data_IF_695564711322
#
_entry.id   IF_695564711322
#
_cell.length_a   1.000
_cell.length_b   1.000
_cell.length_c   1.000
_cell.angle_alpha   90.00
_cell.angle_beta   90.00
_cell.angle_gamma   90.00
#
_symmetry.space_group_name_H-M   'P 1'
#
loop_
_entity.id
_entity.type
_entity.pdbx_description
1 polymer ?
#
# COMPACT_ATOMS: atom_id res chain seq x y z
N UNK A 1 23.73 4.60 5.08
CA UNK A 1 22.18 4.68 4.41
C UNK A 1 21.85 3.58 4.17
N UNK A 2 21.30 2.54 4.54
CA UNK A 2 21.12 1.27 4.32
C UNK A 2 20.42 1.13 2.68
N UNK A 3 20.39 0.25 1.83
CA UNK A 3 19.52 0.16 0.44
C UNK A 3 17.98 0.29 1.23
N UNK A 4 17.05 0.85 -0.13
CA UNK A 4 16.38 0.89 0.17
C UNK A 4 15.11 -0.40 -0.09
N UNK A 5 14.06 -1.10 0.92
CA UNK A 5 13.99 -1.97 0.27
C UNK A 5 12.78 -2.48 -0.76
N UNK A 6 12.37 -1.39 -0.83
CA UNK A 6 10.93 -1.11 -2.26
C UNK A 6 11.61 -0.68 -3.52
N UNK A 7 11.63 -1.42 -4.67
CA UNK A 7 11.89 -0.94 -6.01
C UNK A 7 11.38 0.39 -6.35
N UNK A 8 12.02 1.83 -6.19
CA UNK A 8 11.35 3.41 -6.24
C UNK A 8 12.14 3.57 -7.82
N UNK A 9 13.08 2.75 -8.36
CA UNK A 9 13.26 3.26 -9.71
C UNK A 9 12.38 2.74 -11.14
N UNK A 10 12.20 1.68 -11.08
CA UNK A 10 11.50 1.16 -12.10
C UNK A 10 9.61 1.56 -11.63
N UNK A 11 9.14 2.25 -12.66
CA UNK A 11 7.81 2.43 -12.85
C UNK A 11 6.71 0.96 -13.50
N UNK A 12 7.19 -0.11 -12.62
CA UNK A 12 6.12 -1.50 -12.63
C UNK A 12 4.92 -1.13 -12.17
N UNK A 13 3.68 -1.47 -13.12
CA UNK A 13 2.39 -1.36 -12.61
C UNK A 13 2.38 -2.86 -11.35
N UNK A 14 1.66 -2.48 -9.92
CA UNK A 14 1.37 -3.17 -8.97
C UNK A 14 0.11 -3.56 -9.00
N UNK A 15 -0.67 -2.74 -9.83
CA UNK A 15 -2.26 -2.99 -9.63
C UNK A 15 -2.96 -3.79 -11.05
N UNK A 16 -3.43 -4.95 -10.81
CA UNK A 16 -4.16 -5.67 -12.03
C UNK A 16 -5.78 -5.45 -11.97
N UNK A 17 -6.94 -5.22 -12.92
CA UNK A 17 -7.82 -5.01 -13.00
C UNK A 17 -8.62 -6.80 -12.62
N UNK A 18 -9.89 -6.11 -12.41
CA UNK A 18 -10.68 -7.72 -12.20
C UNK A 18 -11.00 -8.06 -13.31
N UNK A 19 -11.75 -9.82 -13.45
CA UNK A 19 -12.19 -10.75 -14.52
C UNK A 19 -12.63 -9.55 -15.45
N UNK A 20 -13.94 -8.96 -14.54
CA UNK A 20 -14.89 -8.29 -15.07
C UNK A 20 -14.46 -7.03 -15.93
N UNK A 21 -13.08 -6.43 -15.72
CA UNK A 21 -12.71 -5.82 -16.80
C UNK A 21 -12.98 -4.49 -16.11
N UNK A 22 -13.08 -4.18 -14.91
CA UNK A 22 -12.89 -3.31 -13.68
C UNK A 22 -11.78 -3.04 -12.84
N UNK A 23 -11.39 -1.77 -12.12
CA UNK A 23 -10.13 -1.78 -11.13
C UNK A 23 -10.93 -1.32 -9.81
N UNK A 24 -12.28 -1.11 -9.86
CA UNK A 24 -12.96 -1.17 -8.54
C UNK A 24 -12.33 0.39 -7.81
N UNK A 25 -12.15 1.87 -8.15
CA UNK A 25 -11.09 2.49 -7.55
C UNK A 25 -11.72 2.58 -5.91
N UNK A 26 -13.14 2.59 -5.94
CA UNK A 26 -13.86 3.08 -4.57
C UNK A 26 -14.78 2.32 -3.60
N UNK A 27 -13.92 0.74 -4.72
CA UNK A 27 -14.31 -0.48 -3.79
C UNK A 27 -12.78 -0.85 -2.55
N UNK A 28 -13.34 -1.65 -1.74
CA UNK A 28 -12.61 -1.87 -0.66
C UNK A 28 -11.41 -2.82 -1.03
N UNK A 29 -10.36 -2.77 -0.30
CA UNK A 29 -9.19 -3.96 -0.92
C UNK A 29 -8.46 -4.89 0.23
N UNK A 30 -8.30 -5.48 -0.06
CA UNK A 30 -8.13 -7.03 0.97
C UNK A 30 -6.91 -6.95 1.42
N UNK A 31 -6.29 -7.55 2.73
CA UNK A 31 -5.10 -7.49 3.45
C UNK A 31 -4.15 -8.66 2.22
N UNK A 32 -4.75 -9.37 2.05
CA UNK A 32 -3.73 -10.41 0.77
C UNK A 32 -3.41 -9.40 -0.56
N UNK A 33 -4.46 -8.64 -0.62
CA UNK A 33 -4.15 -8.00 -1.72
C UNK A 33 -2.58 -6.48 -1.88
N UNK A 34 -2.97 -6.26 -0.59
CA UNK A 34 -1.71 -4.80 -0.31
C UNK A 34 -0.76 -6.25 0.23
N UNK A 35 -0.72 -7.31 0.70
CA UNK A 35 0.32 -7.60 0.97
C UNK A 35 1.54 -8.28 -0.55
N UNK A 36 0.58 -8.70 -1.50
CA UNK A 36 1.10 -8.82 -3.01
C UNK A 36 1.55 -8.22 -3.54
N UNK A 37 0.78 -6.51 -3.21
CA UNK A 37 1.32 -5.95 -4.20
C UNK A 37 2.52 -5.09 -3.39
N UNK A 38 2.71 -4.90 -1.93
CA UNK A 38 4.14 -4.68 -0.98
C UNK A 38 5.22 -5.92 -1.53
N UNK A 39 5.15 -7.17 -1.75
CA UNK A 39 5.82 -8.48 -1.74
C UNK A 39 6.25 -8.22 -3.32
N UNK A 40 5.54 -7.83 -4.29
CA UNK A 40 6.02 -7.46 -5.89
C UNK A 40 6.81 -6.52 -6.08
N UNK A 41 6.45 -5.25 -5.24
CA UNK A 41 7.20 -4.17 -4.97
C UNK A 41 8.68 -4.03 -4.21
N UNK A 42 9.20 -5.32 -3.57
CA UNK A 42 10.29 -5.43 -3.09
C UNK A 42 11.66 -5.46 -4.17
N UNK A 43 12.36 -4.76 -3.95
CA UNK A 43 13.65 -5.48 -5.21
C UNK A 43 14.65 -6.81 -4.46
N UNK A 44 14.74 -7.31 -5.45
CA UNK A 44 15.29 -9.05 -5.34
C UNK A 44 16.03 -9.41 -4.47
N UNK A 45 17.07 -8.56 -4.16
CA UNK A 45 17.94 -9.16 -2.40
C UNK A 45 17.32 -9.12 -1.41
N UNK A 46 16.20 -8.28 -1.40
CA UNK A 46 15.20 -8.21 0.06
C UNK A 46 14.09 -9.05 -0.30
N UNK A 47 14.00 -9.62 -1.31
CA UNK A 47 12.94 -10.38 -1.64
C UNK A 47 13.31 -11.49 -1.28
N UNK A 48 14.90 -11.96 -1.98
CA UNK A 48 15.70 -13.16 -1.78
C UNK A 48 15.74 -12.86 -0.08
N UNK A 49 16.43 -12.41 0.58
CA UNK A 49 16.66 -12.27 1.73
C UNK A 49 15.91 -13.09 2.70
N UNK A 50 14.32 -12.86 2.95
CA UNK A 50 13.26 -12.58 3.52
C UNK A 50 11.64 -13.50 2.90
N UNK A 51 12.65 -14.09 1.57
CA UNK A 51 11.55 -15.22 1.16
C UNK A 51 11.49 -16.52 2.05
N UNK A 52 10.13 -16.75 2.16
CA UNK A 52 9.36 -17.56 3.12
C UNK A 52 7.70 -18.02 2.38
N UNK A 53 7.76 -19.16 2.37
CA UNK A 53 6.19 -19.88 1.89
C UNK A 53 5.56 -20.87 3.27
N UNK A 54 6.34 -20.40 4.43
CA UNK A 54 5.85 -20.74 5.29
C UNK A 54 5.50 -19.89 6.22
N UNK A 55 4.39 -19.95 7.44
CA UNK A 55 3.85 -19.15 8.24
C UNK A 55 2.96 -19.51 9.38
N UNK A 56 2.70 -19.37 10.32
CA UNK A 56 2.48 -19.69 11.57
C UNK A 56 0.12 -19.53 11.17
N UNK A 57 -0.25 -19.02 10.21
CA UNK A 57 -1.62 -18.68 9.93
C UNK A 57 -2.53 -19.54 9.81
N UNK A 58 -3.23 -20.39 10.44
CA UNK A 58 -4.71 -21.06 10.26
C UNK A 58 -5.07 -20.96 8.90
N UNK A 59 -5.59 -19.92 8.59
CA UNK A 59 -6.09 -19.43 7.52
C UNK A 59 -5.17 -18.67 6.41
N UNK A 60 -3.66 -19.35 6.05
CA UNK A 60 -3.16 -18.98 5.10
C UNK A 60 -2.41 -20.33 4.46
N UNK A 61 -3.08 -21.34 3.64
CA UNK A 61 -2.37 -22.63 3.32
C UNK A 61 -1.40 -21.87 2.12
N UNK A 62 -0.48 -23.38 2.35
CA UNK A 62 0.62 -23.34 1.44
C UNK A 62 0.43 -23.13 -0.47
N UNK A 63 -1.31 -23.87 -0.57
CA UNK A 63 -1.05 -23.40 -1.76
C UNK A 63 -1.91 -22.25 -2.26
N UNK A 64 -2.16 -21.43 -1.58
CA UNK A 64 -3.15 -19.94 -2.15
C UNK A 64 -1.89 -18.73 -2.52
N UNK A 65 -2.79 -18.16 -3.22
CA UNK A 65 -1.76 -17.23 -4.45
C UNK A 65 -1.14 -16.06 -3.61
N UNK A 66 -2.21 -15.94 -2.24
CA UNK A 66 -0.78 -14.78 -1.52
C UNK A 66 -0.18 -15.61 -0.10
N UNK A 67 0.33 -16.90 -0.44
CA UNK A 67 0.76 -17.66 0.89
C UNK A 67 2.34 -17.01 0.70
N UNK A 68 3.22 -17.16 -0.22
CA UNK A 68 4.13 -16.47 -0.18
C UNK A 68 4.41 -15.10 -0.01
N UNK A 69 3.71 -14.29 -0.54
CA UNK A 69 3.30 -12.64 -0.39
C UNK A 69 3.33 -12.37 1.55
N UNK A 70 2.68 -13.29 2.49
CA UNK A 70 2.16 -12.74 3.21
C UNK A 70 3.19 -13.33 4.13
N UNK A 71 3.64 -14.52 3.74
CA UNK A 71 4.91 -15.52 4.84
C UNK A 71 6.43 -14.59 4.33
N UNK A 72 6.83 -13.93 3.45
CA UNK A 72 7.75 -13.58 3.15
C UNK A 72 7.53 -11.95 3.74
N UNK A 73 6.59 -11.09 3.87
CA UNK A 73 6.21 -9.78 4.67
C UNK A 73 6.14 -10.25 6.22
N UNK A 74 5.61 -11.25 7.06
CA UNK A 74 5.55 -11.21 8.02
C UNK A 74 6.83 -12.05 8.62
N UNK A 75 7.95 -12.70 7.56
CA UNK A 75 9.04 -12.82 7.86
C UNK A 75 9.88 -11.54 8.32
N UNK A 76 9.68 -10.54 7.26
CA UNK A 76 9.91 -9.12 7.43
C UNK A 76 10.02 -8.35 8.44
N UNK A 77 8.77 -8.75 9.18
CA UNK A 77 7.70 -8.14 10.47
C UNK A 77 7.29 -7.25 10.15
N UNK A 78 6.83 -6.71 8.54
CA UNK A 78 6.04 -5.82 8.06
C UNK A 78 4.71 -5.79 8.26
N UNK A 79 4.18 -7.70 7.69
CA UNK A 79 2.65 -7.61 8.74
C UNK A 79 2.47 -8.58 9.86
N UNK A 80 1.42 -8.80 10.50
CA UNK A 80 1.65 -9.33 11.33
C UNK A 80 -0.25 -10.11 11.24
N UNK A 81 -0.52 -11.38 11.84
CA UNK A 81 -1.95 -11.74 12.14
C UNK A 81 -2.43 -11.27 12.97
N UNK A 82 -3.71 -11.87 13.61
CA UNK A 82 -3.99 -11.66 14.56
C UNK A 82 -4.31 -12.48 15.95
N UNK A 83 -4.47 -11.98 17.37
CA UNK A 83 -4.10 -13.07 18.33
C UNK A 83 -4.86 -14.57 18.48
N UNK A 84 -6.20 -14.60 17.62
CA UNK A 84 -6.42 -15.66 17.43
C UNK A 84 -5.60 -16.86 16.63
N UNK A 85 -4.56 -16.48 15.66
CA UNK A 85 -3.39 -16.84 14.80
C UNK A 85 -4.43 -17.32 13.36
N UNK A 86 -4.74 -16.42 13.52
CA UNK A 86 -5.41 -16.14 11.54
C UNK A 86 -4.32 -15.10 11.46
N UNK A 87 -4.63 -14.84 9.72
CA UNK A 87 -4.27 -13.68 8.98
C UNK A 87 -5.35 -12.20 8.35
N UNK A 88 -6.39 -13.48 8.25
CA UNK A 88 -7.89 -12.63 7.73
C UNK A 88 -7.68 -12.69 6.02
N UNK A 89 -6.80 -12.86 5.08
CA UNK A 89 -6.30 -12.47 4.03
C UNK A 89 -7.65 -11.78 3.05
N UNK A 90 -8.56 -12.76 2.94
CA UNK A 90 -9.63 -11.52 2.34
C UNK A 90 -10.66 -10.76 2.80
N UNK A 91 -9.90 -10.47 4.08
CA UNK A 91 -10.87 -9.36 4.54
C UNK A 91 -10.64 -7.74 3.88
N UNK A 92 -11.53 -6.80 4.16
CA UNK A 92 -10.66 -5.36 3.73
C UNK A 92 -9.58 -5.25 5.12
N UNK A 93 -8.48 -4.82 4.37
CA UNK A 93 -8.14 -4.17 5.00
C UNK A 93 -8.12 -2.48 5.59
N UNK A 94 -7.70 -2.41 6.64
CA UNK A 94 -7.74 -0.96 7.64
C UNK A 94 -6.81 0.24 6.75
N UNK A 95 -7.36 1.17 7.34
CA UNK A 95 -5.88 2.55 7.11
C UNK A 95 -5.44 2.39 7.62
N UNK A 96 -5.52 2.25 9.01
CA UNK A 96 -4.26 2.21 10.18
C UNK A 96 -2.93 1.06 9.53
N UNK A 97 -3.94 -0.49 9.13
CA UNK A 97 -3.01 -1.12 8.61
C UNK A 97 -1.96 -0.98 7.87
N UNK A 98 -2.86 -0.32 6.32
CA UNK A 98 -2.45 0.26 5.08
C UNK A 98 -1.40 0.55 5.73
N UNK A 99 -1.28 2.14 6.54
CA UNK A 99 -0.20 2.89 7.00
C UNK A 99 0.86 2.85 7.84
N UNK A 100 0.54 1.25 8.48
CA UNK A 100 1.15 0.56 9.30
C UNK A 100 2.51 0.18 8.50
N UNK A 101 1.75 -0.55 7.18
CA UNK A 101 2.65 -1.43 6.07
C UNK A 101 3.39 -0.66 5.31
N UNK A 102 2.99 0.42 5.00
CA UNK A 102 3.61 1.42 4.19
C UNK A 102 4.80 2.27 4.79
N UNK A 103 4.40 2.43 6.13
CA UNK A 103 5.53 3.06 6.93
C UNK A 103 6.85 2.90 7.50
N UNK A 104 6.98 1.24 7.60
CA UNK A 104 7.61 0.29 7.78
C UNK A 104 8.80 -0.17 6.34
N UNK A 105 8.82 1.15 5.80
CA UNK A 105 10.11 1.15 4.07
C UNK A 105 10.84 2.17 4.86
N UNK A 106 10.42 3.17 5.65
CA UNK A 106 11.17 4.37 5.16
C UNK A 106 12.51 4.28 6.22
N UNK A 107 11.94 4.06 7.76
CA UNK A 107 12.79 4.30 8.91
C UNK A 107 12.57 3.42 10.24
N UNK A 108 12.93 2.96 11.44
CA UNK A 108 12.65 2.73 12.43
C UNK A 108 11.64 3.00 13.31
N UNK A 109 10.20 2.33 12.80
CA UNK A 109 9.34 3.57 13.41
C UNK A 109 8.75 2.87 14.72
N UNK A 110 9.94 2.30 15.45
CA UNK A 110 10.10 2.18 16.95
C UNK A 110 11.02 3.12 17.70
N UNK A 111 11.19 4.08 17.46
CA UNK A 111 11.82 5.28 17.55
C UNK A 111 9.89 6.24 17.66
N UNK A 112 9.37 5.94 19.56
CA UNK A 112 8.73 7.16 20.11
C UNK A 112 8.92 8.12 19.32
N UNK A 113 7.58 8.57 18.03
CA UNK A 113 7.63 9.58 18.02
C UNK A 113 6.16 10.28 18.97
N UNK A 114 6.31 11.36 19.30
CA UNK A 114 5.10 11.79 20.29
C UNK A 114 4.30 12.18 19.21
N UNK A 115 2.55 11.80 19.24
CA UNK A 115 1.51 12.45 18.61
C UNK A 115 1.27 13.87 18.34
N UNK A 116 0.75 14.53 17.29
CA UNK A 116 0.79 16.11 17.02
C UNK A 116 -0.52 16.63 17.55
N UNK A 117 -1.19 15.84 17.51
CA UNK A 117 -2.62 15.77 18.07
C UNK A 117 -3.80 16.12 16.61
N UNK A 118 -3.07 15.97 15.43
CA UNK A 118 -3.65 16.87 14.10
C UNK A 118 -5.18 16.10 14.01
N UNK A 119 -5.47 15.49 13.92
CA UNK A 119 -6.94 14.43 14.05
C UNK A 119 -7.57 14.32 15.14
N UNK A 120 -9.15 14.51 14.49
CA UNK A 120 -10.20 14.33 15.49
C UNK A 120 -10.48 13.17 16.04
N UNK A 121 -9.65 12.11 15.64
CA UNK A 121 -10.09 10.30 15.88
C UNK A 121 -8.83 9.87 15.79
N UNK A 122 -7.81 10.07 16.59
CA UNK A 122 -6.60 9.44 17.50
C UNK A 122 -6.69 10.64 18.42
N UNK A 123 -6.53 9.38 19.17
CA UNK A 123 -5.84 10.00 21.03
C UNK A 123 -4.14 9.91 21.55
N UNK A 124 -3.59 9.03 20.39
CA UNK A 124 -2.13 9.34 20.70
C UNK A 124 -1.16 7.86 21.67
N UNK A 125 -2.64 7.01 21.98
CA UNK A 125 -2.18 5.75 22.63
C UNK A 125 -2.34 4.75 21.63
N UNK A 126 -3.07 4.61 20.42
CA UNK A 126 -3.29 3.36 19.62
C UNK A 126 -2.25 2.71 19.06
N UNK A 127 -2.32 1.39 18.79
CA UNK A 127 -0.78 0.96 18.41
C UNK A 127 -0.22 1.28 16.73
N UNK A 128 -1.00 1.89 15.95
CA UNK A 128 -0.36 2.16 15.01
C UNK A 128 -0.12 4.06 14.94
N UNK A 129 0.45 4.60 16.24
CA UNK A 129 0.29 5.90 16.57
C UNK A 129 2.05 6.39 16.02
N UNK A 130 3.28 5.03 16.34
CA UNK A 130 4.66 5.30 15.76
C UNK A 130 4.42 5.50 13.73
N UNK A 131 3.47 4.28 13.22
CA UNK A 131 3.86 4.40 11.94
C UNK A 131 2.74 5.15 11.21
N UNK A 132 1.85 6.02 12.10
CA UNK A 132 1.24 6.93 12.18
C UNK A 132 2.38 7.92 11.51
N UNK A 133 2.67 8.55 13.09
CA UNK A 133 4.03 9.84 12.71
C UNK A 133 5.16 9.54 11.32
N UNK A 134 5.60 8.42 11.19
CA UNK A 134 6.50 8.21 10.24
C UNK A 134 6.05 8.85 9.01
N UNK A 135 4.64 8.00 8.93
CA UNK A 135 3.75 8.26 7.51
C UNK A 135 3.40 9.97 7.27
N UNK A 136 3.43 10.77 8.41
CA UNK A 136 3.06 11.78 8.00
C UNK A 136 4.50 12.76 7.74
N UNK A 137 5.33 12.20 8.54
CA UNK A 137 7.20 12.76 8.07
C UNK A 137 7.36 12.63 6.86
N UNK A 138 6.94 11.32 6.36
CA UNK A 138 7.19 10.76 4.74
C UNK A 138 6.22 11.56 3.83
N UNK A 139 5.29 12.42 4.49
CA UNK A 139 4.37 12.61 3.60
C UNK A 139 3.54 11.82 2.96
N UNK A 140 3.30 10.30 3.51
CA UNK A 140 2.60 9.38 2.32
C UNK A 140 0.73 9.90 3.01
N UNK A 141 0.22 10.19 4.35
CA UNK A 141 -0.68 10.57 4.52
C UNK A 141 -0.99 11.77 4.74
N UNK A 142 -2.30 12.43 4.63
CA UNK A 142 -2.53 14.11 4.59
C UNK A 142 -4.13 14.18 5.65
N UNK A 143 -4.45 12.73 5.88
CA UNK A 143 -5.86 12.77 6.44
C UNK A 143 -7.35 13.36 5.53
N UNK A 144 -8.29 13.29 5.75
CA UNK A 144 -9.56 13.84 5.31
C UNK A 144 -9.75 15.28 5.55
N UNK A 145 -10.16 15.82 4.58
CA UNK A 145 -11.00 17.17 4.90
C UNK A 145 -11.81 17.80 5.91
N UNK A 146 -12.10 16.59 6.53
CA UNK A 146 -12.73 16.82 7.75
C UNK A 146 -11.86 16.91 8.87
N UNK A 147 -10.71 16.42 8.76
CA UNK A 147 -9.75 16.55 9.89
C UNK A 147 -9.58 15.34 10.75
N UNK A 148 -9.95 14.43 9.71
CA UNK A 148 -9.80 12.33 10.70
C UNK A 148 -8.96 11.92 9.56
N UNK A 149 -8.72 11.14 10.35
CA UNK A 149 -7.60 9.93 9.96
C UNK A 149 -8.38 8.27 9.56
N UNK A 150 -9.76 8.14 10.17
CA UNK A 150 -10.56 7.08 9.90
C UNK A 150 -9.79 6.04 10.36
N UNK A 151 -8.93 5.32 10.99
CA UNK A 151 -8.21 4.60 11.15
C UNK A 151 -8.53 2.96 11.07
N UNK A 152 -9.87 3.04 11.47
CA UNK A 152 -10.47 1.58 11.34
C UNK A 152 -11.30 1.76 10.23
N UNK A 153 -11.55 2.07 9.63
CA UNK A 153 -12.24 2.16 8.06
C UNK A 153 -11.52 1.36 7.23
N UNK A 154 -12.09 0.27 6.32
CA UNK A 154 -11.70 -0.27 5.28
C UNK A 154 -11.41 0.88 4.55
N UNK A 155 -10.21 0.71 3.66
CA UNK A 155 -9.26 1.84 2.83
C UNK A 155 -10.19 1.37 1.50
N UNK A 156 -10.00 2.33 0.71
CA UNK A 156 -10.52 2.14 -0.88
C UNK A 156 -9.04 1.72 -1.65
N UNK A 157 -9.55 0.56 -2.69
CA UNK A 157 -8.75 0.88 -3.96
C UNK A 157 -7.38 2.17 -4.21
N UNK A 158 -8.56 2.87 -4.98
CA UNK A 158 -7.90 4.28 -5.12
C UNK A 158 -7.09 5.08 -4.05
N UNK A 159 -7.64 5.39 -2.20
CA UNK A 159 -6.84 5.66 -1.46
C UNK A 159 -5.11 4.66 -0.95
N UNK A 160 -5.48 3.50 -1.60
CA UNK A 160 -4.38 2.25 -1.44
C UNK A 160 -2.88 3.06 -2.76
N UNK A 161 -3.76 3.19 -3.80
CA UNK A 161 -2.61 3.40 -4.64
C UNK A 161 -1.88 4.69 -4.62
N UNK A 162 -2.91 5.67 -3.97
CA UNK A 162 -2.20 6.89 -3.77
C UNK A 162 -1.03 6.80 -2.67
N UNK A 163 -1.24 6.20 -1.45
CA UNK A 163 -0.24 6.16 -0.31
C UNK A 163 0.44 5.03 -1.12
N UNK A 164 0.30 3.95 -1.51
CA UNK A 164 1.53 3.01 -2.25
C UNK A 164 2.65 4.11 -3.52
N UNK A 165 2.01 4.87 -4.23
CA UNK A 165 3.08 5.76 -5.15
C UNK A 165 3.33 6.72 -4.00
N UNK A 166 2.90 7.20 -2.94
CA UNK A 166 3.62 7.97 -2.20
C UNK A 166 4.60 7.63 -1.89
N UNK A 167 4.51 5.98 -1.76
CA UNK A 167 5.75 4.61 -0.62
C UNK A 167 6.42 4.57 -1.83
N UNK A 168 6.29 4.57 -3.00
CA UNK A 168 7.12 4.72 -4.00
C UNK A 168 8.17 5.84 -4.41
N UNK A 169 7.81 6.98 -4.00
CA UNK A 169 8.24 8.32 -4.58
C UNK A 169 7.62 9.13 -5.40
N UNK A 170 6.84 7.71 -6.28
CA UNK A 170 5.79 8.57 -7.61
C UNK A 170 4.99 9.38 -6.96
N UNK A 171 5.04 10.94 -7.94
CA UNK A 171 3.99 12.13 -7.83
C UNK A 171 3.21 11.77 -9.47
N UNK A 172 2.09 11.16 -9.54
CA UNK A 172 1.22 11.48 -10.47
C UNK A 172 0.48 12.60 -10.54
N UNK A 173 0.80 13.02 -11.94
CA UNK A 173 0.06 14.39 -12.32
C UNK A 173 -0.73 13.43 -13.63
N UNK A 174 -1.97 14.52 -13.74
CA UNK A 174 -3.16 13.69 -15.05
C UNK A 174 -2.06 14.20 -15.99
N UNK A 175 -2.09 15.72 -15.84
CA UNK A 175 -1.27 16.40 -17.34
C UNK A 175 0.20 15.54 -17.92
N UNK A 176 0.84 14.89 -16.89
CA UNK A 176 2.13 13.96 -16.73
C UNK A 176 1.84 12.62 -17.12
N UNK A 177 0.72 12.13 -17.57
CA UNK A 177 0.69 10.47 -17.87
C UNK A 177 1.12 10.11 -19.22
N UNK A 178 0.87 8.86 -19.43
CA UNK A 178 1.51 7.76 -20.88
C UNK A 178 0.11 9.02 -21.66
N UNK A 179 0.30 8.77 -23.19
CA UNK A 179 -0.60 8.69 -23.85
C UNK A 179 -1.68 8.05 -23.63
N UNK A 180 -3.01 8.06 -24.19
CA UNK A 180 -4.22 7.19 -23.29
C UNK A 180 -4.05 6.43 -25.21
N UNK A 181 -3.28 6.20 -25.98
CA UNK A 181 -3.54 5.28 -26.70
C UNK A 181 -2.19 4.34 -25.93
N UNK A 182 -1.38 4.84 -25.07
CA UNK A 182 -0.54 3.93 -24.15
C UNK A 182 -0.71 2.97 -23.26
N UNK A 183 -2.38 4.03 -22.58
CA UNK A 183 -2.31 3.35 -21.43
C UNK A 183 -3.44 2.47 -21.17
N UNK A 184 -3.87 1.38 -20.66
CA UNK A 184 -4.61 0.58 -20.36
C UNK A 184 -6.31 1.26 -19.65
N UNK A 185 -7.11 1.51 -20.19
CA UNK A 185 -8.27 2.54 -20.06
C UNK A 185 -9.10 1.54 -19.71
N UNK A 186 -9.77 1.95 -18.30
CA UNK A 186 -10.59 1.39 -17.64
C UNK A 186 -12.25 1.55 -17.21
N UNK A 187 -13.18 0.90 -17.95
CA UNK A 187 -14.57 1.50 -18.03
C UNK A 187 -14.87 2.37 -16.36
N UNK A 188 -14.59 2.38 -15.88
CA UNK A 188 -14.81 2.87 -14.34
C UNK A 188 -13.53 3.71 -13.48
N UNK A 189 -13.17 4.42 -14.31
CA UNK A 189 -12.03 5.66 -13.92
C UNK A 189 -11.93 5.85 -14.90
N UNK A 190 -12.69 6.45 -16.09
CA UNK A 190 -12.60 7.32 -17.21
C UNK A 190 -12.76 9.23 -17.04
N UNK A 191 -13.08 9.53 -15.42
CA UNK A 191 -13.13 10.58 -15.35
C UNK A 191 -12.16 11.59 -14.89
N UNK A 192 -10.96 12.07 -15.77
CA UNK A 192 -9.75 12.73 -15.32
C UNK A 192 -9.65 13.25 -14.48
N UNK A 193 -10.95 14.43 -13.89
CA UNK A 193 -11.16 15.52 -12.78
C UNK A 193 -10.96 14.39 -11.98
N UNK A 194 -11.56 13.26 -11.66
CA UNK A 194 -11.59 12.71 -10.16
C UNK A 194 -10.23 12.55 -9.72
N UNK A 195 -10.06 12.81 -8.37
CA UNK A 195 -8.66 12.82 -7.28
C UNK A 195 -7.75 11.53 -7.90
N UNK A 196 -8.32 10.78 -8.05
CA UNK A 196 -7.58 9.37 -7.96
C UNK A 196 -7.54 9.10 -9.41
N UNK A 197 -7.83 9.84 -10.23
CA UNK A 197 -7.74 9.54 -11.83
C UNK A 197 -5.93 8.74 -12.21
N UNK A 198 -5.36 9.46 -11.80
CA UNK A 198 -4.10 9.91 -11.73
C UNK A 198 -3.06 8.73 -11.25
N UNK A 199 -3.57 8.52 -9.99
CA UNK A 199 -3.39 7.79 -9.26
C UNK A 199 -3.15 6.03 -9.65
N UNK A 200 -4.37 5.86 -10.13
CA UNK A 200 -5.23 4.56 -10.64
C UNK A 200 -4.37 4.06 -12.07
N UNK A 201 -4.23 5.35 -12.71
CA UNK A 201 -3.02 5.19 -13.99
C UNK A 201 -2.25 4.75 -13.77
N UNK A 202 -1.10 5.49 -12.64
CA UNK A 202 0.18 5.07 -12.24
C UNK A 202 0.01 3.95 -11.93
N UNK A 203 -0.75 3.37 -10.74
CA UNK A 203 -0.75 2.33 -10.55
C UNK A 203 -0.84 0.94 -11.23
N UNK A 204 -1.68 1.42 -12.71
CA UNK A 204 -1.99 -0.17 -13.48
C UNK A 204 -1.19 0.01 -14.83
N UNK A 205 0.02 1.06 -15.24
CA UNK A 205 0.33 1.30 -16.51
C UNK A 205 2.07 1.20 -15.88
N UNK A 206 2.82 -0.38 -16.82
CA UNK A 206 3.92 0.67 -16.96
C UNK A 206 4.84 1.12 -17.80
N UNK A 207 5.83 1.98 -16.92
CA UNK A 207 6.42 2.68 -18.03
C UNK A 207 8.07 3.15 -17.60
N UNK A 208 8.67 3.52 -18.86
CA UNK A 208 10.32 3.99 -18.15
C UNK A 208 10.11 5.43 -17.88
N UNK A 209 10.14 6.35 -17.19
CA UNK A 209 10.22 7.40 -16.50
C UNK A 209 11.78 7.58 -16.32
N UNK A 210 12.14 8.75 -17.47
CA UNK A 210 13.48 9.48 -17.17
C UNK A 210 12.99 10.86 -16.68
N UNK A 211 13.54 10.93 -15.77
CA UNK A 211 13.58 12.36 -15.10
C UNK A 211 14.66 13.13 -15.82
N UNK A 212 14.48 14.27 -16.55
CA UNK A 212 15.14 15.26 -17.37
C UNK A 212 15.54 16.33 -16.65
#
# INVERSE_FOLDING_TARGET
GGTPALNRRDHYAYIIGYPDGDVHPQGNITRAEVATIFFRLLRDPVRTQYWSQTNGYSDVPGNKWYNNAISTLSNMGIICGYPDGTFRPDAPITRAELTKIAASFFSDPRVAATYDGRFSDVHGAEWYISYLMTALEEGLIEGYPDGSFRPNRPITRAETCTIVNRTLGRKPEKDHLLPESDMINWPDNINRNIWYYAQMQEATNSHDYRWT
#
